data_IF_446007647482
#
_entry.id   IF_446007647482
#
_cell.length_a   1.000
_cell.length_b   1.000
_cell.length_c   1.000
_cell.angle_alpha   90.00
_cell.angle_beta   90.00
_cell.angle_gamma   90.00
#
_symmetry.space_group_name_H-M   'P 1'
#
loop_
_entity.id
_entity.type
_entity.pdbx_description
1 polymer ?
#
# COMPACT_ATOMS: atom_id res chain seq x y z
N UNK A 1 14.20 29.89 -2.86
CA UNK A 1 13.43 30.73 -3.64
C UNK A 1 12.57 30.96 -3.56
N UNK A 2 11.60 29.82 -4.41
CA UNK A 2 10.39 29.16 -4.12
C UNK A 2 9.48 29.45 -2.73
N UNK A 3 9.96 28.95 -2.06
CA UNK A 3 9.31 28.87 -0.28
C UNK A 3 9.46 30.12 -0.08
N UNK A 4 10.14 31.22 -0.09
CA UNK A 4 9.93 32.37 0.55
C UNK A 4 9.36 33.33 -0.53
N UNK A 5 8.74 33.26 -1.61
CA UNK A 5 7.95 33.44 -2.80
C UNK A 5 6.18 33.36 -2.22
N UNK A 6 6.08 31.99 -1.52
CA UNK A 6 5.35 31.55 -0.82
C UNK A 6 5.00 32.26 0.45
N UNK A 7 5.67 32.23 1.28
CA UNK A 7 5.63 33.15 2.25
C UNK A 7 6.00 34.51 2.66
N UNK A 8 6.32 35.34 1.79
CA UNK A 8 5.69 36.62 1.44
C UNK A 8 4.61 37.03 0.53
N UNK A 9 4.36 35.84 -0.43
CA UNK A 9 2.76 36.10 -0.88
C UNK A 9 1.95 36.24 0.01
N UNK A 10 1.92 35.48 0.97
CA UNK A 10 0.82 35.31 2.27
C UNK A 10 1.41 36.29 3.53
N UNK A 11 2.13 37.33 2.80
CA UNK A 11 2.60 38.06 4.46
C UNK A 11 3.42 37.49 5.83
N UNK A 12 3.75 36.24 5.51
CA UNK A 12 4.21 35.66 6.82
C UNK A 12 6.15 35.61 6.79
N UNK A 13 5.74 36.46 7.87
CA UNK A 13 7.50 36.46 8.46
C UNK A 13 8.47 35.66 8.57
N UNK A 14 9.08 35.15 7.80
CA UNK A 14 10.23 34.45 7.95
C UNK A 14 10.72 33.48 9.59
N UNK A 15 10.18 35.13 10.91
CA UNK A 15 10.32 34.17 12.02
C UNK A 15 9.24 33.60 12.80
N UNK A 16 7.96 33.90 12.05
CA UNK A 16 6.80 33.34 12.26
C UNK A 16 6.82 32.13 12.05
N UNK A 17 7.40 31.11 11.06
CA UNK A 17 8.12 29.79 10.78
C UNK A 17 8.78 29.15 11.54
N UNK A 18 8.01 28.50 12.19
CA UNK A 18 9.23 27.91 13.40
C UNK A 18 9.80 26.68 12.54
N UNK A 19 9.10 25.49 12.28
CA UNK A 19 9.65 24.35 11.50
C UNK A 19 8.94 23.54 10.29
N UNK A 20 9.83 23.53 9.00
CA UNK A 20 9.36 22.79 7.93
C UNK A 20 9.38 21.23 7.90
N UNK A 21 8.26 20.99 7.62
CA UNK A 21 7.86 19.32 7.99
C UNK A 21 7.87 18.63 6.37
N UNK A 22 8.65 18.17 5.73
CA UNK A 22 8.66 17.79 4.44
C UNK A 22 9.25 16.12 4.18
N UNK A 23 8.61 15.99 3.33
CA UNK A 23 9.48 13.74 2.60
C UNK A 23 10.47 13.64 2.81
N UNK A 24 11.43 13.98 3.09
CA UNK A 24 12.56 14.04 2.99
C UNK A 24 13.65 14.01 1.80
N UNK A 25 12.63 14.36 0.58
CA UNK A 25 12.94 14.35 -0.94
C UNK A 25 14.24 15.77 -1.04
N UNK A 26 15.21 14.90 -1.42
CA UNK A 26 16.52 15.78 -1.92
C UNK A 26 16.25 17.06 -2.02
N UNK A 27 15.94 17.55 -2.76
CA UNK A 27 15.22 18.43 -3.71
C UNK A 27 14.69 19.48 -2.53
N UNK A 28 13.56 18.95 -1.89
CA UNK A 28 13.00 19.70 -0.59
C UNK A 28 14.19 20.33 0.94
N UNK A 29 14.98 18.74 0.72
CA UNK A 29 15.94 19.30 1.52
C UNK A 29 17.07 20.60 1.29
N UNK A 30 17.42 20.63 -0.16
CA UNK A 30 18.09 21.40 -0.13
C UNK A 30 17.65 23.07 -0.08
N UNK A 31 16.17 23.04 -0.28
CA UNK A 31 15.16 24.04 -0.84
C UNK A 31 14.90 24.74 0.60
N UNK A 32 14.68 23.75 1.53
CA UNK A 32 14.49 24.51 3.00
C UNK A 32 15.90 24.56 3.60
N UNK A 33 16.60 24.04 3.31
CA UNK A 33 18.66 24.70 3.74
C UNK A 33 18.62 25.95 3.30
N UNK A 34 18.28 26.01 1.68
CA UNK A 34 18.57 27.45 0.81
C UNK A 34 17.51 28.11 1.63
N UNK A 35 16.52 28.18 2.30
CA UNK A 35 15.08 29.49 2.56
C UNK A 35 15.98 29.31 4.28
N UNK A 36 17.00 29.29 4.58
CA UNK A 36 17.14 28.97 6.19
C UNK A 36 15.96 28.80 7.05
N UNK A 37 15.04 27.90 6.54
CA UNK A 37 13.98 27.38 7.83
C UNK A 37 14.80 25.90 8.82
N UNK A 38 14.29 26.06 9.96
CA UNK A 38 14.39 25.07 10.64
C UNK A 38 13.48 24.13 9.87
N UNK A 39 13.81 22.58 10.16
CA UNK A 39 12.83 21.44 9.51
C UNK A 39 13.30 20.35 10.44
N UNK A 40 12.51 19.37 9.93
CA UNK A 40 12.28 18.32 10.11
C UNK A 40 11.48 17.03 9.04
N UNK A 41 12.08 15.58 9.18
CA UNK A 41 11.55 14.62 8.26
C UNK A 41 10.24 14.27 8.72
N UNK A 42 9.40 14.04 8.02
CA UNK A 42 7.55 13.73 8.07
C UNK A 42 8.14 12.61 8.95
N UNK A 43 7.09 11.98 10.32
CA UNK A 43 7.26 10.87 10.49
C UNK A 43 6.65 10.12 9.46
N UNK A 44 5.52 10.33 8.99
CA UNK A 44 4.92 9.15 7.93
C UNK A 44 6.07 8.53 6.65
N UNK A 45 6.32 9.77 6.18
CA UNK A 45 7.16 9.19 5.49
C UNK A 45 8.58 8.24 6.09
N UNK A 46 8.84 8.75 6.84
CA UNK A 46 9.94 7.61 7.72
C UNK A 46 9.87 6.51 7.90
N UNK A 47 8.38 6.20 8.19
CA UNK A 47 8.09 5.07 8.98
C UNK A 47 7.69 4.19 7.39
N UNK A 48 6.95 4.88 6.06
CA UNK A 48 6.94 4.36 5.02
C UNK A 48 8.53 3.70 4.67
N UNK A 49 9.45 4.58 4.34
CA UNK A 49 11.01 4.16 4.36
C UNK A 49 10.95 3.06 5.07
N UNK A 50 11.17 2.92 6.35
CA UNK A 50 11.62 1.59 7.59
C UNK A 50 10.58 0.31 6.84
N UNK A 51 9.48 0.73 6.76
CA UNK A 51 8.51 -0.70 6.87
C UNK A 51 9.03 -1.01 5.08
N UNK A 52 9.41 -0.51 4.00
CA UNK A 52 9.87 -0.94 2.67
C UNK A 52 11.12 -1.18 2.79
N UNK A 53 12.16 -0.87 3.10
CA UNK A 53 13.32 -1.35 4.01
C UNK A 53 13.32 -3.01 4.35
N UNK A 54 12.18 -3.06 5.15
CA UNK A 54 12.22 -4.01 6.18
C UNK A 54 11.44 -5.08 5.20
N UNK A 55 10.70 -5.06 4.05
CA UNK A 55 9.75 -5.56 3.36
C UNK A 55 10.97 -6.45 2.35
N UNK A 56 11.88 -5.58 2.13
CA UNK A 56 12.87 -5.57 0.72
C UNK A 56 13.71 -6.72 1.23
N UNK A 57 13.89 -7.02 2.45
CA UNK A 57 15.12 -8.08 3.09
C UNK A 57 14.02 -9.19 3.13
N UNK A 58 12.62 -9.34 3.32
CA UNK A 58 11.97 -10.26 3.11
C UNK A 58 11.57 -10.85 2.12
N UNK A 59 11.90 -11.92 1.25
CA UNK A 59 12.20 -12.23 -0.37
C UNK A 59 10.66 -12.86 -0.41
N UNK A 60 10.20 -14.07 1.08
CA UNK A 60 8.92 -14.93 0.94
C UNK A 60 7.87 -13.80 1.16
N UNK A 61 7.78 -12.68 2.11
CA UNK A 61 6.51 -11.68 1.82
C UNK A 61 6.30 -10.73 0.60
N UNK A 62 7.70 -10.44 0.35
CA UNK A 62 7.81 -9.83 -1.63
C UNK A 62 7.32 -10.75 -2.28
N UNK A 63 7.60 -11.89 -2.62
CA UNK A 63 6.98 -12.57 -3.14
C UNK A 63 5.31 -13.14 -3.06
N UNK A 64 4.75 -12.73 -1.98
CA UNK A 64 3.62 -13.25 -1.69
C UNK A 64 2.50 -12.06 -1.97
N UNK A 65 3.12 -10.98 -1.71
CA UNK A 65 2.30 -9.73 -2.62
C UNK A 65 2.87 -9.30 -3.55
N UNK A 66 3.75 -9.85 -4.26
CA UNK A 66 3.74 -9.87 -5.54
C UNK A 66 2.99 -11.24 -6.38
N UNK A 67 2.09 -11.94 -5.61
CA UNK A 67 1.62 -12.86 -6.35
C UNK A 67 0.02 -12.53 -6.03
N UNK A 68 -0.32 -12.22 -4.47
CA UNK A 68 -1.18 -11.35 -4.35
C UNK A 68 -1.48 -9.83 -5.30
N UNK A 69 -0.92 -9.65 -5.84
CA UNK A 69 -1.33 -8.32 -6.91
C UNK A 69 -1.73 -9.07 -8.14
N UNK A 70 -1.00 -10.23 -8.92
CA UNK A 70 -1.33 -10.83 -10.22
C UNK A 70 -2.58 -11.13 -9.96
N UNK A 71 -2.92 -11.73 -8.64
CA UNK A 71 -4.17 -12.55 -8.15
C UNK A 71 -5.20 -11.31 -8.74
N UNK A 72 -5.16 -10.06 -7.85
CA UNK A 72 -5.79 -8.86 -7.97
C UNK A 72 -6.09 -8.37 -9.23
N UNK A 73 -4.96 -8.04 -9.79
CA UNK A 73 -5.02 -7.92 -11.34
C UNK A 73 -6.10 -8.32 -12.26
N UNK A 74 -6.01 -9.78 -12.14
CA UNK A 74 -7.08 -10.65 -12.86
C UNK A 74 -8.16 -10.24 -12.41
N UNK A 75 -8.75 -10.13 -12.09
CA UNK A 75 -9.89 -10.06 -11.20
C UNK A 75 -10.41 -8.53 -11.44
N UNK A 76 -9.43 -6.94 -11.46
CA UNK A 76 -9.58 -6.35 -11.94
C UNK A 76 -9.53 -5.82 -13.43
N UNK A 77 -9.15 -6.66 -14.17
CA UNK A 77 -8.92 -6.26 -15.77
C UNK A 77 -10.23 -7.09 -16.53
N UNK A 78 -10.71 -8.26 -15.32
CA UNK A 78 -11.66 -8.61 -16.36
C UNK A 78 -13.43 -8.78 -15.38
N UNK A 79 -14.11 -7.87 -16.13
CA UNK A 79 -15.56 -7.77 -15.89
C UNK A 79 -16.27 -8.93 -15.82
N UNK A 80 -15.84 -9.96 -16.42
CA UNK A 80 -16.17 -11.22 -16.38
C UNK A 80 -16.02 -11.73 -14.60
N UNK A 81 -14.67 -11.86 -14.70
CA UNK A 81 -13.82 -12.50 -13.77
C UNK A 81 -15.29 -11.62 -12.21
N UNK A 82 -15.16 -10.26 -12.36
CA UNK A 82 -15.78 -9.57 -11.16
C UNK A 82 -16.97 -9.82 -11.18
N UNK A 83 -17.85 -10.27 -11.93
CA UNK A 83 -18.96 -10.86 -12.28
C UNK A 83 -19.24 -11.99 -11.40
N UNK A 84 -18.27 -13.29 -11.71
CA UNK A 84 -18.45 -14.36 -11.35
C UNK A 84 -17.94 -14.18 -10.05
N UNK A 85 -17.10 -13.58 -9.62
CA UNK A 85 -16.67 -13.43 -8.35
C UNK A 85 -17.85 -12.93 -7.62
N UNK A 86 -18.40 -12.36 -7.64
CA UNK A 86 -19.37 -11.72 -6.95
C UNK A 86 -20.78 -12.48 -6.36
N UNK A 87 -20.79 -13.95 -7.64
CA UNK A 87 -21.60 -14.21 -7.52
C UNK A 87 -21.74 -15.82 -6.64
N UNK A 88 -20.07 -16.01 -6.61
CA UNK A 88 -19.71 -16.60 -5.74
C UNK A 88 -19.67 -16.04 -3.92
N UNK A 89 -19.40 -14.92 -4.33
CA UNK A 89 -19.28 -14.58 -2.79
C UNK A 89 -20.89 -14.49 -2.45
N UNK A 90 -22.15 -14.02 -2.70
CA UNK A 90 -23.28 -14.16 -2.40
C UNK A 90 -23.74 -15.74 -2.28
N UNK A 91 -23.35 -16.72 -3.01
CA UNK A 91 -23.68 -18.08 -2.92
C UNK A 91 -22.70 -18.46 -1.56
N UNK A 92 -21.62 -17.99 -1.39
CA UNK A 92 -20.94 -18.54 -0.09
C UNK A 92 -21.40 -17.40 1.07
N UNK A 93 -22.11 -16.69 1.20
CA UNK A 93 -22.49 -15.79 2.59
C UNK A 93 -21.36 -14.66 2.88
N UNK A 94 -20.46 -14.07 1.88
CA UNK A 94 -19.21 -13.30 2.19
C UNK A 94 -19.12 -12.04 2.02
N UNK A 95 -18.58 -11.13 2.05
CA UNK A 95 -19.30 -9.72 2.17
C UNK A 95 -18.72 -9.85 0.23
N UNK A 96 -19.56 -8.60 -0.13
CA UNK A 96 -19.58 -8.46 -1.80
C UNK A 96 -18.59 -7.35 -2.34
N UNK A 97 -17.34 -7.70 -1.29
CA UNK A 97 -16.16 -6.73 -1.88
C UNK A 97 -15.64 -7.15 -2.91
N UNK A 98 -15.20 -5.86 -3.54
CA UNK A 98 -14.41 -6.04 -4.69
C UNK A 98 -13.06 -6.06 -4.35
N UNK A 99 -11.52 -7.09 -4.83
CA UNK A 99 -10.19 -6.74 -4.17
C UNK A 99 -9.57 -5.45 -4.62
N UNK A 100 -9.05 -4.86 -4.14
CA UNK A 100 -7.88 -3.59 -3.77
C UNK A 100 -6.65 -3.93 -4.29
N UNK A 101 -6.50 -3.18 -5.29
CA UNK A 101 -4.75 -3.25 -5.65
C UNK A 101 -4.01 -2.39 -5.05
N UNK A 102 -2.93 -2.65 -4.51
CA UNK A 102 -1.71 -2.19 -3.90
C UNK A 102 -0.98 -1.04 -4.83
N UNK A 103 -0.67 -0.10 -4.29
CA UNK A 103 0.39 0.94 -4.86
C UNK A 103 1.46 0.92 -3.92
N UNK A 104 2.47 0.46 -5.13
CA UNK A 104 4.27 -0.12 -4.41
C UNK A 104 4.73 0.53 -3.55
N UNK A 105 4.30 2.23 -3.60
CA UNK A 105 4.94 3.13 -2.61
C UNK A 105 4.26 3.73 -1.33
N UNK A 106 2.85 2.86 -0.79
CA UNK A 106 2.15 2.80 0.00
C UNK A 106 2.31 1.66 0.69
N UNK A 107 2.62 1.52 2.06
CA UNK A 107 2.47 0.34 3.22
C UNK A 107 1.04 -0.18 3.06
N UNK A 108 0.31 0.89 3.21
CA UNK A 108 -1.11 1.37 3.72
C UNK A 108 -2.13 0.40 2.41
N UNK A 109 -1.59 0.86 1.17
CA UNK A 109 -2.77 0.19 0.04
C UNK A 109 -1.82 -1.34 -0.06
N UNK A 110 -0.96 -1.67 0.26
CA UNK A 110 -0.42 -3.35 0.64
C UNK A 110 -1.16 -3.87 1.56
N UNK A 111 -1.20 -3.77 2.46
CA UNK A 111 -2.25 -3.59 4.12
C UNK A 111 -3.52 -4.19 3.72
N UNK A 112 -4.33 -3.11 2.96
CA UNK A 112 -5.68 -3.18 2.85
C UNK A 112 -5.70 -3.94 1.79
N UNK A 113 -4.82 -4.57 0.72
CA UNK A 113 -4.82 -5.53 -0.52
C UNK A 113 -4.49 -7.11 0.02
N UNK A 114 -4.03 -6.95 1.57
CA UNK A 114 -3.64 -8.42 1.61
C UNK A 114 -4.96 -8.40 2.66
N UNK A 115 -5.48 -7.48 3.54
CA UNK A 115 -6.75 -8.10 4.40
C UNK A 115 -7.82 -8.05 3.60
N UNK A 116 -8.09 -7.38 1.83
CA UNK A 116 -9.15 -8.01 1.16
C UNK A 116 -9.11 -9.36 0.93
N UNK A 117 -7.55 -9.99 0.20
CA UNK A 117 -7.26 -11.58 -0.39
C UNK A 117 -7.82 -12.00 1.14
N UNK A 118 -7.52 -11.71 2.00
CA UNK A 118 -7.46 -12.52 3.15
C UNK A 118 -9.60 -13.12 3.58
N UNK A 119 -10.12 -11.59 3.47
CA UNK A 119 -11.36 -11.65 3.78
C UNK A 119 -11.90 -12.82 2.40
N UNK A 120 -11.87 -12.75 1.54
CA UNK A 120 -12.11 -12.64 -0.04
C UNK A 120 -11.25 -14.87 0.07
N UNK A 121 -10.52 -15.08 0.91
CA UNK A 121 -9.81 -16.06 0.51
C UNK A 121 -10.63 -17.31 0.33
N UNK A 122 -11.84 -17.91 0.76
CA UNK A 122 -12.83 -18.84 -0.08
C UNK A 122 -13.40 -18.42 -1.21
N UNK A 123 -13.78 -17.24 -1.21
CA UNK A 123 -14.62 -17.18 -2.56
C UNK A 123 -13.55 -16.99 -3.58
N UNK A 124 -12.34 -16.68 -3.80
CA UNK A 124 -11.13 -16.45 -4.47
C UNK A 124 -10.76 -18.32 -4.73
N UNK A 125 -10.92 -19.00 -3.85
CA UNK A 125 -10.47 -20.62 -3.89
C UNK A 125 -11.64 -20.77 -4.76
N UNK A 126 -12.65 -20.75 -4.90
CA UNK A 126 -13.46 -21.35 -5.22
C UNK A 126 -13.57 -21.24 -7.27
N UNK A 127 -13.27 -19.74 -7.50
CA UNK A 127 -12.97 -19.17 -8.41
C UNK A 127 -12.02 -19.70 -9.24
N UNK A 128 -10.68 -19.93 -8.57
CA UNK A 128 -9.43 -20.47 -8.90
C UNK A 128 -9.54 -21.77 -9.60
N UNK A 129 -10.04 -23.08 -8.39
CA UNK A 129 -11.04 -24.25 -8.73
C UNK A 129 -11.48 -24.34 -10.61
N UNK A 130 -12.29 -23.31 -10.62
CA UNK A 130 -12.87 -23.22 -11.69
C UNK A 130 -11.90 -22.88 -13.15
N UNK A 131 -10.78 -22.13 -12.73
CA UNK A 131 -9.72 -21.86 -13.75
C UNK A 131 -8.50 -22.31 -13.68
N UNK A 132 -8.39 -23.20 -14.11
CA UNK A 132 -6.88 -23.84 -14.34
C UNK A 132 -5.67 -22.98 -14.75
N UNK A 133 -5.91 -21.94 -15.12
CA UNK A 133 -4.73 -21.15 -16.08
C UNK A 133 -4.55 -19.74 -15.11
N UNK A 134 -5.16 -19.53 -14.07
CA UNK A 134 -4.92 -18.44 -12.76
C UNK A 134 -4.28 -19.15 -11.41
N UNK A 135 -3.06 -18.74 -11.23
CA UNK A 135 -2.82 -19.58 -10.06
C UNK A 135 -2.96 -18.73 -9.07
N UNK A 136 -3.56 -19.22 -7.90
CA UNK A 136 -3.55 -19.10 -6.73
C UNK A 136 -2.30 -18.77 -5.71
N UNK A 137 -2.51 -17.98 -4.68
CA UNK A 137 -1.75 -18.00 -3.64
C UNK A 137 -1.37 -19.73 -2.58
N UNK A 138 -0.26 -20.05 -2.60
CA UNK A 138 0.24 -21.22 -2.60
C UNK A 138 -0.45 -21.21 -0.66
N UNK A 139 -0.60 -22.68 -0.38
CA UNK A 139 -0.73 -22.55 1.32
C UNK A 139 0.29 -22.17 2.33
N UNK A 140 1.45 -21.47 1.98
CA UNK A 140 2.50 -21.14 2.79
C UNK A 140 1.92 -19.33 2.50
N UNK A 141 1.67 -19.21 1.54
CA UNK A 141 1.56 -17.86 1.23
C UNK A 141 0.31 -16.93 1.60
N UNK A 142 -0.58 -18.33 1.70
CA UNK A 142 -2.31 -17.82 2.57
C UNK A 142 -2.09 -17.62 4.05
N UNK A 143 -0.65 -18.56 4.67
CA UNK A 143 -0.72 -18.84 6.22
C UNK A 143 0.12 -17.72 6.91
N UNK A 144 0.02 -16.25 6.39
CA UNK A 144 0.13 -15.03 6.56
C UNK A 144 -0.11 -14.82 8.06
N UNK A 145 -1.82 -15.57 8.21
CA UNK A 145 -2.42 -15.21 8.87
C UNK A 145 -1.67 -15.87 10.68
N UNK A 146 -0.30 -16.00 10.65
CA UNK A 146 0.46 -16.64 11.56
C UNK A 146 1.64 -15.97 12.28
N UNK A 147 1.80 -14.55 11.95
CA UNK A 147 2.67 -13.90 12.34
C UNK A 147 2.25 -13.91 14.10
N UNK A 148 2.46 -14.84 14.72
CA UNK A 148 2.59 -14.53 16.87
C UNK A 148 2.63 -13.38 16.55
N UNK A 149 1.54 -12.36 17.09
CA UNK A 149 1.20 -11.25 17.16
C UNK A 149 1.37 -11.32 18.76
N UNK A 150 2.95 -11.59 19.37
CA UNK A 150 3.28 -11.19 20.54
C UNK A 150 4.22 -10.15 20.53
N UNK A 151 4.32 -9.02 20.35
CA UNK A 151 4.68 -8.04 20.66
C UNK A 151 4.02 -7.27 21.90
#
# INVERSE_FOLDING_TARGET
>A
MELNNVANRWDIEHTKIHLFIHDSGANMVKGVRLAKYDSARCFIHTLQRAINESLKVQTEVTATIAAGRRLVTHFNHSGLAQEKLLRIQKELSVPEHQLVQDISTSWNSTFYMIERLLEQKRAISLYVADHDTLINLTAQQWSLDAADAEF
#
